data_IF_182578137909
#
_entry.id   IF_182578137909
#
_cell.length_a   1.000
_cell.length_b   1.000
_cell.length_c   1.000
_cell.angle_alpha   90.00
_cell.angle_beta   90.00
_cell.angle_gamma   90.00
#
_symmetry.space_group_name_H-M   'P 1'
#
loop_
_entity.id
_entity.type
_entity.pdbx_description
1 polymer ?
#
# COMPACT_ATOMS: atom_id res chain seq x y z
N UNK A 1 14.38 -23.88 6.89
CA UNK A 1 13.46 -23.41 6.08
C UNK A 1 13.84 -21.26 5.79
N UNK A 2 14.40 -21.05 5.14
CA UNK A 2 14.61 -19.43 5.31
C UNK A 2 12.91 -19.41 4.72
N UNK A 3 12.39 -18.44 5.74
CA UNK A 3 11.17 -17.65 5.40
C UNK A 3 11.70 -16.33 4.43
N UNK A 4 10.88 -15.80 3.38
CA UNK A 4 11.43 -15.06 2.29
C UNK A 4 11.22 -13.49 2.46
N UNK A 5 11.28 -12.36 1.82
CA UNK A 5 10.63 -11.04 2.31
C UNK A 5 9.20 -10.99 1.00
N UNK A 6 8.22 -10.54 1.78
CA UNK A 6 7.32 -9.78 1.15
C UNK A 6 6.99 -8.01 0.94
N UNK A 7 8.25 -7.85 2.16
CA UNK A 7 8.07 -5.94 2.46
C UNK A 7 9.39 -5.48 2.22
N UNK A 8 9.69 -4.00 1.67
CA UNK A 8 10.92 -3.56 1.75
C UNK A 8 11.61 -3.12 2.75
N UNK A 9 10.76 -3.29 3.90
CA UNK A 9 10.57 -2.36 5.51
C UNK A 9 10.25 -3.71 6.15
N UNK A 10 10.55 -3.21 7.57
CA UNK A 10 9.88 -4.00 8.68
C UNK A 10 8.48 -3.69 9.26
N UNK A 11 7.64 -4.29 9.19
CA UNK A 11 6.09 -3.93 9.88
C UNK A 11 6.59 -3.12 10.94
N UNK A 12 5.52 -2.67 11.93
CA UNK A 12 5.76 -2.13 13.36
C UNK A 12 4.19 -2.33 13.59
N UNK A 13 4.53 -3.11 14.65
CA UNK A 13 2.91 -3.36 15.11
C UNK A 13 2.31 -2.22 15.70
N UNK A 14 2.91 -1.77 16.74
CA UNK A 14 2.59 -0.75 17.97
C UNK A 14 2.33 0.42 16.62
N UNK A 15 2.87 0.86 15.54
CA UNK A 15 2.32 1.64 14.78
C UNK A 15 0.98 1.67 14.37
N UNK A 16 1.23 0.65 13.64
CA UNK A 16 -0.43 0.47 13.01
C UNK A 16 -1.15 -0.05 13.93
N UNK A 17 -1.34 -0.36 15.22
CA UNK A 17 -2.34 -0.28 16.09
C UNK A 17 -2.75 1.50 16.75
N UNK A 18 -1.93 1.99 16.65
CA UNK A 18 -1.79 3.51 17.16
C UNK A 18 -2.39 4.02 16.28
N UNK A 19 -2.03 3.86 15.05
CA UNK A 19 -2.71 4.56 14.07
C UNK A 19 -4.62 4.10 13.58
N UNK A 20 -4.26 3.08 13.59
CA UNK A 20 -5.91 2.45 14.52
C UNK A 20 -6.71 2.93 15.12
N UNK A 21 -6.55 2.96 15.99
CA UNK A 21 -7.04 3.49 17.32
C UNK A 21 -7.18 5.27 17.41
N UNK A 22 -6.20 5.86 16.67
CA UNK A 22 -6.77 7.33 16.03
C UNK A 22 -7.39 7.95 15.15
N UNK A 23 -7.08 6.70 14.44
CA UNK A 23 -7.56 7.05 12.69
C UNK A 23 -8.89 6.43 12.71
N UNK A 24 -9.89 5.82 13.65
CA UNK A 24 -10.58 4.71 13.21
C UNK A 24 -12.03 4.98 12.42
N UNK A 25 -12.12 6.42 12.43
CA UNK A 25 -13.14 6.73 11.45
C UNK A 25 -13.06 6.96 10.36
N UNK A 26 -11.52 6.81 9.76
CA UNK A 26 -11.00 7.30 8.07
C UNK A 26 -10.44 6.52 7.71
N UNK A 27 -9.63 5.75 8.89
CA UNK A 27 -8.48 4.29 8.30
C UNK A 27 -9.80 3.32 8.10
N UNK A 28 -9.61 2.83 6.84
CA UNK A 28 -10.51 1.99 6.21
C UNK A 28 -9.91 0.81 6.98
N UNK A 29 -11.03 0.03 7.46
CA UNK A 29 -10.62 -1.76 7.35
C UNK A 29 -10.09 -1.80 9.16
N UNK A 30 -10.15 -0.83 9.91
CA UNK A 30 -9.50 -0.88 11.15
C UNK A 30 -10.46 -1.10 12.04
N UNK A 31 -11.87 -0.67 11.98
CA UNK A 31 -13.28 -1.21 12.72
C UNK A 31 -12.88 -2.74 12.94
N UNK A 32 -12.62 -3.67 11.53
CA UNK A 32 -12.89 -5.10 10.99
C UNK A 32 -11.41 -5.31 11.70
N UNK A 33 -10.32 -5.06 11.39
CA UNK A 33 -9.23 -5.30 12.27
C UNK A 33 -8.98 -5.67 13.92
N UNK A 34 -9.37 -4.66 14.23
CA UNK A 34 -9.30 -4.58 15.37
C UNK A 34 -10.88 -5.49 16.37
N UNK A 35 -11.55 -5.43 15.38
CA UNK A 35 -12.85 -6.70 16.10
C UNK A 35 -11.90 -8.03 16.93
N UNK A 36 -13.40 -8.28 17.62
CA UNK A 36 -13.23 -9.93 18.31
C UNK A 36 -12.89 -11.18 17.02
N UNK A 37 -13.34 -10.55 15.77
CA UNK A 37 -13.38 -11.27 15.11
C UNK A 37 -11.89 -11.83 14.16
N UNK A 38 -11.16 -10.38 14.28
CA UNK A 38 -9.86 -11.00 13.68
C UNK A 38 -8.99 -10.28 14.76
N UNK A 39 -9.03 -9.65 15.80
CA UNK A 39 -8.37 -9.60 16.87
C UNK A 39 -6.87 -9.15 16.48
N UNK A 40 -6.42 -8.09 15.51
CA UNK A 40 -4.96 -7.73 14.92
C UNK A 40 -4.33 -7.71 16.51
N UNK A 41 -4.61 -6.42 16.89
CA UNK A 41 -3.99 -6.58 18.50
C UNK A 41 -3.58 -7.76 18.99
N UNK A 42 -4.48 -9.22 18.87
CA UNK A 42 -3.62 -10.38 19.59
C UNK A 42 -2.47 -10.98 19.09
N UNK A 43 -1.92 -10.39 17.65
CA UNK A 43 -0.42 -10.75 16.84
C UNK A 43 0.33 -10.67 17.40
N UNK A 44 1.45 -11.74 17.57
CA UNK A 44 2.81 -11.77 18.39
C UNK A 44 3.46 -10.58 18.06
N UNK A 45 4.26 -9.35 18.57
CA UNK A 45 4.60 -8.52 17.75
C UNK A 45 6.43 -8.76 17.53
N UNK A 46 6.29 -9.99 17.77
CA UNK A 46 7.72 -10.40 17.85
C UNK A 46 7.61 -11.00 16.33
N UNK A 47 6.35 -11.70 16.07
CA UNK A 47 6.21 -12.09 14.73
C UNK A 47 6.14 -10.86 13.98
N UNK A 48 4.91 -10.38 13.80
CA UNK A 48 4.75 -9.23 13.05
C UNK A 48 6.44 -8.17 12.96
N UNK A 49 6.98 -7.77 13.87
CA UNK A 49 7.93 -7.12 13.61
C UNK A 49 9.40 -7.84 12.93
N UNK A 50 9.16 -8.92 12.81
CA UNK A 50 10.29 -9.92 12.38
C UNK A 50 10.93 -9.61 11.39
N UNK A 51 12.29 -9.34 11.37
CA UNK A 51 13.02 -9.21 9.61
C UNK A 51 12.06 -10.71 8.94
N UNK A 52 11.53 -10.51 7.58
CA UNK A 52 10.51 -11.17 6.76
C UNK A 52 12.40 -11.22 5.30
N UNK A 53 13.38 -10.69 5.91
CA UNK A 53 14.63 -11.24 4.90
C UNK A 53 14.54 -11.89 3.50
N UNK A 54 14.50 -12.09 2.49
CA UNK A 54 14.94 -12.74 1.37
C UNK A 54 15.47 -12.19 0.86
N UNK A 55 17.47 -12.83 1.08
CA UNK A 55 18.64 -11.77 0.13
C UNK A 55 18.54 -12.18 -1.20
N UNK A 56 17.78 -13.01 -1.76
CA UNK A 56 17.38 -13.37 -3.37
C UNK A 56 17.02 -11.94 -4.03
N UNK A 57 16.23 -11.34 -2.83
CA UNK A 57 15.17 -10.22 -3.52
C UNK A 57 15.75 -9.12 -3.57
N UNK A 58 16.38 -8.56 -4.76
CA UNK A 58 16.98 -7.34 -4.74
C UNK A 58 16.38 -5.90 -5.13
N UNK A 59 15.06 -6.13 -5.20
CA UNK A 59 14.18 -4.44 -5.37
C UNK A 59 12.85 -5.05 -5.25
N UNK A 60 12.19 -4.13 -4.86
CA UNK A 60 11.14 -4.04 -4.67
C UNK A 60 10.25 -2.65 -5.36
N UNK A 61 8.71 -2.61 -5.91
CA UNK A 61 8.01 -1.68 -6.49
C UNK A 61 6.41 -2.47 -5.50
N UNK A 62 6.65 -1.15 -4.77
CA UNK A 62 5.36 -1.35 -3.85
C UNK A 62 4.14 -0.38 -4.42
N UNK A 63 3.00 -0.77 -4.72
CA UNK A 63 1.91 -0.29 -5.09
C UNK A 63 0.92 0.10 -4.17
N UNK A 64 0.60 1.55 -4.18
CA UNK A 64 -0.27 1.73 -2.82
C UNK A 64 -0.37 0.84 -1.32
N UNK A 65 1.16 0.82 -0.86
CA UNK A 65 1.58 -0.12 0.47
C UNK A 65 0.59 0.42 1.66
N UNK A 66 -0.12 -0.47 1.73
CA UNK A 66 -0.91 -0.23 3.46
C UNK A 66 -0.16 -0.64 4.52
N UNK A 67 -0.23 -0.46 5.88
CA UNK A 67 0.38 -0.29 7.24
C UNK A 67 1.77 0.67 6.82
N UNK A 68 1.74 1.47 6.31
CA UNK A 68 2.66 2.32 6.52
C UNK A 68 3.06 3.44 7.85
N UNK A 69 1.78 3.42 8.45
CA UNK A 69 1.78 3.96 9.79
C UNK A 69 2.60 3.64 11.04
N UNK A 70 3.19 4.94 11.28
CA UNK A 70 3.85 4.84 12.50
C UNK A 70 5.33 3.81 12.37
N UNK A 71 6.04 3.61 11.38
CA UNK A 71 6.79 3.65 10.85
C UNK A 71 8.02 4.19 11.16
N UNK A 72 9.41 3.99 11.87
CA UNK A 72 10.57 4.95 12.10
C UNK A 72 11.66 4.59 11.18
N UNK A 73 12.94 5.10 11.21
CA UNK A 73 13.88 4.90 11.04
C UNK A 73 14.52 3.80 10.93
N UNK A 74 14.37 2.87 12.15
CA UNK A 74 15.12 1.89 11.91
C UNK A 74 14.44 0.31 11.44
N UNK A 75 12.89 0.69 11.58
CA UNK A 75 11.99 -0.22 10.38
C UNK A 75 12.79 -0.03 9.12
N UNK A 76 13.55 1.14 8.46
CA UNK A 76 14.30 1.49 7.44
C UNK A 76 15.46 0.73 7.09
N UNK A 77 16.25 0.59 8.39
CA UNK A 77 17.39 0.39 8.05
C UNK A 77 17.94 -0.86 7.43
N UNK A 78 17.11 -1.84 7.02
CA UNK A 78 17.20 -2.96 5.93
C UNK A 78 16.76 -2.63 4.34
N UNK A 79 16.08 -1.51 4.54
CA UNK A 79 15.87 -0.89 3.15
C UNK A 79 16.13 -1.89 1.86
N UNK A 80 15.82 -2.49 1.10
CA UNK A 80 16.57 -2.92 -0.61
C UNK A 80 17.06 -1.70 -1.21
N UNK A 81 18.34 -1.77 -2.04
CA UNK A 81 18.83 -1.14 -2.87
C UNK A 81 18.03 -0.53 -3.81
N UNK A 82 16.78 -1.05 -4.45
CA UNK A 82 16.43 -0.47 -5.69
C UNK A 82 14.65 -0.86 -4.80
N UNK A 83 14.17 0.56 -4.49
CA UNK A 83 12.76 0.80 -4.17
C UNK A 83 12.26 1.80 -4.67
N UNK A 84 10.74 1.71 -5.40
CA UNK A 84 10.08 2.31 -5.70
C UNK A 84 8.78 2.20 -4.82
N UNK A 85 8.37 3.44 -4.85
CA UNK A 85 6.44 3.51 -4.03
C UNK A 85 5.61 4.04 -4.93
N UNK A 86 4.43 3.60 -5.30
CA UNK A 86 3.60 4.43 -5.96
C UNK A 86 2.36 4.71 -5.12
N UNK A 87 1.83 5.69 -5.13
CA UNK A 87 0.83 6.16 -4.52
C UNK A 87 -0.84 6.61 -5.38
N UNK A 88 -1.63 5.91 -5.25
CA UNK A 88 -3.00 6.48 -5.70
C UNK A 88 -4.23 6.99 -5.32
N UNK A 89 -4.26 8.23 -6.02
CA UNK A 89 -5.21 9.43 -5.64
C UNK A 89 -4.59 10.70 -4.55
N UNK A 90 -4.74 11.91 -4.91
CA UNK A 90 -4.78 12.47 -4.20
C UNK A 90 -5.71 13.24 -3.08
N UNK A 91 -5.83 14.39 -2.53
CA UNK A 91 -6.97 15.33 -1.44
C UNK A 91 -7.90 14.42 -1.56
N UNK A 92 -8.94 14.11 -2.71
CA UNK A 92 -10.20 13.59 -2.72
C UNK A 92 -10.47 12.06 -2.93
N UNK A 93 -9.51 10.96 -3.05
CA UNK A 93 -10.17 10.11 -3.69
C UNK A 93 -8.49 9.31 -3.59
N UNK A 94 -7.48 9.34 -2.70
CA UNK A 94 -6.85 8.70 -1.87
C UNK A 94 -7.44 7.84 -0.53
N UNK A 95 -6.87 6.46 -0.13
CA UNK A 95 -7.15 5.87 1.04
C UNK A 95 -6.18 6.27 1.78
N UNK A 96 -7.11 7.05 3.35
CA UNK A 96 -6.36 6.89 4.64
C UNK A 96 -5.37 5.88 4.76
N UNK A 97 -5.79 4.77 4.72
CA UNK A 97 -4.26 3.69 5.58
C UNK A 97 -3.04 3.55 4.29
N UNK A 98 -3.48 3.58 2.94
CA UNK A 98 -2.02 3.75 2.41
C UNK A 98 -1.49 5.28 1.99
N UNK A 99 -2.17 6.12 2.59
CA UNK A 99 -1.16 7.76 2.62
C UNK A 99 0.49 7.48 3.20
N UNK A 100 1.61 7.63 2.04
CA UNK A 100 2.37 7.33 3.15
C UNK A 100 2.77 8.61 2.78
N UNK A 101 2.79 9.79 2.30
CA UNK A 101 2.90 11.28 3.15
C UNK A 101 2.72 11.54 3.86
N UNK A 102 1.31 11.69 4.04
CA UNK A 102 0.81 11.49 5.87
C UNK A 102 1.17 10.44 7.07
N UNK A 103 1.22 9.29 6.70
CA UNK A 103 2.17 8.51 7.53
C UNK A 103 3.58 8.85 8.08
N UNK A 104 4.50 9.71 6.66
CA UNK A 104 5.77 9.81 6.80
C UNK A 104 6.43 9.28 6.22
N UNK A 105 6.55 7.88 5.74
CA UNK A 105 6.60 7.35 4.99
C UNK A 105 7.91 7.89 4.02
N UNK A 106 6.99 8.88 3.09
CA UNK A 106 7.64 9.24 2.08
C UNK A 106 9.06 10.05 2.62
N UNK A 107 8.74 10.74 4.20
CA UNK A 107 9.68 11.53 4.18
C UNK A 107 11.00 10.43 4.32
N UNK A 108 11.03 8.63 5.61
CA UNK A 108 11.67 8.29 6.00
C UNK A 108 12.48 7.72 4.69
N UNK A 109 11.64 7.34 3.16
CA UNK A 109 12.35 6.89 2.23
C UNK A 109 13.16 8.19 1.25
N UNK A 110 12.78 9.48 1.69
CA UNK A 110 14.05 10.24 0.94
C UNK A 110 14.12 10.32 -0.07
N UNK A 111 15.15 10.36 -0.91
CA UNK A 111 15.16 10.66 -2.44
C UNK A 111 15.31 9.72 -3.43
N UNK A 112 13.74 8.18 -2.77
CA UNK A 112 14.22 7.02 -3.58
C UNK A 112 12.65 7.22 -4.32
N UNK A 113 12.61 6.87 -5.27
CA UNK A 113 11.72 6.54 -6.65
C UNK A 113 10.13 7.19 -5.63
N UNK A 114 9.44 7.64 -5.49
CA UNK A 114 8.12 7.92 -4.95
C UNK A 114 7.45 8.48 -6.43
N UNK A 115 6.39 7.61 -6.88
CA UNK A 115 5.30 8.64 -7.75
C UNK A 115 3.60 8.47 -7.18
N UNK A 116 2.82 9.70 -7.48
CA UNK A 116 1.78 9.67 -7.39
C UNK A 116 0.67 10.00 -8.28
N UNK A 117 -0.06 9.18 -8.47
CA UNK A 117 -1.00 9.10 -9.39
C UNK A 117 -2.36 9.79 -9.42
N UNK A 118 -2.64 11.10 -9.59
CA UNK A 118 -3.59 12.21 -9.42
C UNK A 118 -4.55 12.35 -10.32
N UNK A 119 -5.80 12.15 -10.92
CA UNK A 119 -6.36 11.36 -10.38
C UNK A 119 -6.15 10.12 -10.49
N UNK A 120 -6.58 9.40 -9.29
CA UNK A 120 -6.53 7.37 -9.46
C UNK A 120 -7.40 7.09 -7.90
N UNK A 121 -7.48 5.92 -7.38
CA UNK A 121 -7.54 5.23 -6.55
C UNK A 121 -7.21 4.21 -5.99
N UNK A 122 -7.29 3.49 -5.08
CA UNK A 122 -6.34 1.89 -4.53
C UNK A 122 -6.43 1.33 -5.41
N UNK A 123 -7.56 1.08 -6.29
CA UNK A 123 -8.61 -0.16 -6.57
C UNK A 123 -7.72 0.31 -8.61
N UNK A 124 -7.12 1.30 -8.65
CA UNK A 124 -6.74 1.66 -10.51
C UNK A 124 -5.87 1.00 -10.60
N UNK A 125 -4.97 0.34 -9.67
CA UNK A 125 -3.53 -1.03 -10.00
C UNK A 125 -4.62 -2.43 -10.13
N UNK A 126 -5.76 -2.26 -10.33
CA UNK A 126 -6.18 -3.37 -10.35
C UNK A 126 -6.62 -3.74 -12.12
N UNK A 127 -6.86 -4.96 -12.33
CA UNK A 127 -7.08 -5.14 -13.74
C UNK A 127 -7.95 -4.62 -14.65
N UNK A 128 -7.83 -3.77 -15.85
CA UNK A 128 -9.45 -3.42 -16.24
C UNK A 128 -10.27 -4.19 -16.08
N UNK A 129 -11.29 -3.15 -16.07
CA UNK A 129 -12.58 -3.81 -15.74
C UNK A 129 -13.16 -4.12 -17.24
N UNK A 130 -14.14 -4.87 -16.92
CA UNK A 130 -14.95 -5.05 -18.26
C UNK A 130 -16.36 -4.04 -18.39
N UNK A 131 -16.87 -3.84 -20.04
CA UNK A 131 -18.04 -2.89 -19.58
C UNK A 131 -19.08 -2.87 -18.69
N UNK A 132 -19.32 -4.45 -18.51
CA UNK A 132 -20.43 -4.18 -17.44
C UNK A 132 -19.82 -4.21 -15.43
N UNK A 133 -18.82 -4.54 -15.60
CA UNK A 133 -17.91 -3.81 -14.22
C UNK A 133 -18.83 -3.52 -13.49
N UNK A 134 -18.91 -2.49 -13.62
CA UNK A 134 -19.43 -1.30 -12.89
C UNK A 134 -21.09 -1.51 -12.40
N UNK A 135 -21.37 -1.82 -13.49
CA UNK A 135 -23.14 -2.49 -12.90
C UNK A 135 -23.01 -3.41 -12.26
N UNK A 136 -22.65 -4.60 -12.48
CA UNK A 136 -22.71 -5.76 -11.37
C UNK A 136 -22.05 -5.62 -9.74
N UNK A 137 -21.21 -4.91 -9.93
CA UNK A 137 -20.63 -4.29 -8.62
C UNK A 137 -21.66 -3.92 -7.60
N UNK A 138 -22.11 -2.60 -8.03
CA UNK A 138 -23.37 -1.80 -7.69
C UNK A 138 -24.22 -2.80 -7.38
N UNK A 139 -24.84 -3.36 -8.54
CA UNK A 139 -26.02 -4.71 -8.02
C UNK A 139 -25.75 -5.75 -6.97
N UNK A 140 -24.25 -5.83 -6.95
CA UNK A 140 -24.14 -6.67 -5.42
C UNK A 140 -23.38 -5.84 -4.81
N UNK A 141 -24.07 -4.87 -4.50
CA UNK A 141 -23.44 -3.84 -2.99
C UNK A 141 -21.79 -4.28 -2.91
N UNK A 142 -21.01 -4.72 -3.97
CA UNK A 142 -19.61 -4.84 -3.40
C UNK A 142 -18.75 -3.65 -3.86
N UNK A 143 -17.36 -3.58 -3.17
CA UNK A 143 -16.29 -2.22 -3.54
C UNK A 143 -16.26 -2.13 -5.21
N UNK A 144 -16.21 -0.37 -4.91
CA UNK A 144 -16.30 0.06 -6.18
C UNK A 144 -14.48 -0.23 -7.49
N UNK A 145 -14.39 -1.82 -7.32
CA UNK A 145 -12.92 -1.40 -7.64
C UNK A 145 -13.20 -0.79 -9.60
N UNK A 146 -14.72 -0.95 -9.98
CA UNK A 146 -14.51 -0.90 -11.33
C UNK A 146 -14.44 0.67 -11.44
N UNK A 147 -14.57 1.72 -10.64
CA UNK A 147 -15.43 2.84 -10.44
C UNK A 147 -13.97 4.04 -10.33
N UNK A 148 -13.48 4.70 -11.27
CA UNK A 148 -12.42 5.10 -11.46
C UNK A 148 -12.32 6.57 -10.78
N UNK A 149 -11.52 7.76 -10.21
CA UNK A 149 -12.31 8.85 -9.92
C UNK A 149 -12.39 9.50 -11.75
N UNK A 150 -12.61 10.45 -11.81
CA UNK A 150 -13.02 11.07 -13.09
C UNK A 150 -11.75 11.86 -13.38
N UNK A 151 -11.38 11.54 -14.83
CA UNK A 151 -10.05 11.84 -15.27
C UNK A 151 -9.09 10.43 -15.19
N UNK A 152 -9.12 9.78 -14.42
CA UNK A 152 -8.68 8.64 -14.07
C UNK A 152 -8.48 8.18 -15.59
N UNK A 153 -7.33 7.86 -16.33
CA UNK A 153 -7.21 6.78 -17.40
C UNK A 153 -5.98 5.27 -16.73
N UNK A 154 -7.27 4.51 -16.03
CA UNK A 154 -6.32 3.16 -15.53
C UNK A 154 -5.86 2.44 -16.52
N UNK A 155 -5.76 2.47 -17.97
CA UNK A 155 -4.66 1.78 -18.93
C UNK A 155 -3.58 2.83 -19.09
N UNK A 156 -3.78 3.86 -19.18
CA UNK A 156 -2.37 4.55 -18.90
C UNK A 156 -1.48 4.66 -17.55
N UNK A 157 -2.32 4.59 -16.64
CA UNK A 157 -1.67 4.10 -15.10
C UNK A 157 -0.83 3.00 -15.32
N UNK A 158 -1.41 2.03 -15.42
CA UNK A 158 -0.74 0.70 -15.66
C UNK A 158 0.65 0.40 -16.47
N UNK A 159 0.64 1.40 -18.10
CA UNK A 159 1.52 1.85 -18.36
C UNK A 159 2.66 2.51 -18.38
N UNK A 160 2.15 3.32 -17.55
CA UNK A 160 3.30 4.42 -16.71
C UNK A 160 3.92 3.63 -15.25
N UNK A 161 3.37 2.49 -15.14
CA UNK A 161 4.04 1.49 -13.62
C UNK A 161 4.59 0.97 -14.30
N UNK A 162 4.28 0.00 -15.59
CA UNK A 162 5.13 -1.10 -16.05
C UNK A 162 6.23 -0.74 -16.50
N UNK A 163 6.09 0.67 -17.34
CA UNK A 163 7.36 1.33 -17.57
C UNK A 163 8.63 1.52 -16.29
N UNK A 164 8.18 2.07 -15.18
CA UNK A 164 8.70 2.49 -14.59
C UNK A 164 9.17 1.17 -13.63
N UNK A 165 8.53 0.34 -13.46
CA UNK A 165 9.16 -0.71 -12.59
C UNK A 165 10.30 -1.49 -13.41
N UNK A 166 9.93 -1.69 -14.87
CA UNK A 166 11.26 -2.13 -15.55
C UNK A 166 12.79 -1.26 -16.01
N UNK A 167 12.17 0.05 -15.80
CA UNK A 167 13.87 1.08 -15.71
C UNK A 167 13.97 0.78 -13.96
N UNK A 168 13.11 0.63 -13.13
CA UNK A 168 14.16 0.85 -11.34
C UNK A 168 14.29 -1.20 -11.64
N UNK A 169 13.59 -1.91 -12.44
CA UNK A 169 14.51 -3.08 -11.51
C UNK A 169 15.39 -3.40 -12.83
N UNK A 170 15.90 -2.74 -13.89
CA UNK A 170 16.68 -3.15 -14.82
C UNK A 170 15.95 -4.02 -15.91
N UNK A 171 14.96 -4.36 -16.52
CA UNK A 171 14.22 -5.42 -16.84
C UNK A 171 13.62 -4.97 -18.67
#
# INVERSE_FOLDING_TARGET
MAAGRLYPWSARAAGALAACDTHQSVMELCDLLLSDEVQLQSVDPKLWNASYADPRVTGAFSIDPGFVWGLEEDDLSSLLPKVAVVGLGGAQDRLFATNFDESGLAYLLGDRQIVRFDPAYHFSAMTLCKPEGEAILLDEQDDPVCTDPAGSDRAAIHAKIIDMMAEELGL
#
